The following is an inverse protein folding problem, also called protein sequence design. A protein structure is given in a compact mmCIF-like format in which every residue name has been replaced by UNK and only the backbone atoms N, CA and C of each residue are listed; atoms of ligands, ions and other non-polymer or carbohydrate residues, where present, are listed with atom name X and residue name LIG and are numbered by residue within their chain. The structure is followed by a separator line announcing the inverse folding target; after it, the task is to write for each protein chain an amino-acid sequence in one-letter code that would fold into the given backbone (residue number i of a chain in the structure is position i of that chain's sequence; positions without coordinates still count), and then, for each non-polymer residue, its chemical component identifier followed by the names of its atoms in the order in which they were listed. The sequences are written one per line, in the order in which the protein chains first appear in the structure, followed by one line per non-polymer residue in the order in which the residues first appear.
data_IF_682677651555
#
_entry.id   IF_682677651555
#
_cell.length_a   1.000
_cell.length_b   1.000
_cell.length_c   1.000
_cell.angle_alpha   90.00
_cell.angle_beta   90.00
_cell.angle_gamma   90.00
#
_symmetry.space_group_name_H-M   'P 1'
#
loop_
_entity.id
_entity.type
_entity.pdbx_description
1 polymer ?
#
# COMPACT_ATOMS: atom_id res chain seq x y z
N UNK A 1 -107.93 -5.82 38.96
CA UNK A 1 -107.27 -7.07 38.62
C UNK A 1 -106.60 -6.71 37.52
N UNK A 2 -106.91 -6.12 36.81
CA UNK A 2 -105.62 -5.81 35.31
C UNK A 2 -104.35 -5.30 36.15
N UNK A 3 -104.96 -4.20 37.18
CA UNK A 3 -103.46 -3.00 37.28
C UNK A 3 -102.44 -4.21 38.22
N UNK A 4 -103.10 -5.34 39.22
CA UNK A 4 -101.96 -6.00 39.98
C UNK A 4 -101.73 -7.44 38.88
N UNK A 5 -102.34 -7.54 37.92
CA UNK A 5 -101.79 -8.25 36.95
C UNK A 5 -100.55 -7.54 36.14
N UNK A 6 -101.03 -6.45 35.73
CA UNK A 6 -99.31 -6.05 35.20
C UNK A 6 -98.67 -5.17 36.32
N UNK A 7 -98.96 -5.38 37.74
CA UNK A 7 -97.75 -5.01 38.33
C UNK A 7 -96.86 -6.34 39.09
N UNK A 8 -97.71 -7.43 38.45
CA UNK A 8 -97.00 -8.34 38.85
C UNK A 8 -95.93 -8.97 37.48
N UNK A 9 -96.40 -8.39 36.45
CA UNK A 9 -95.46 -8.53 35.41
C UNK A 9 -94.51 -7.46 35.31
N UNK A 10 -94.94 -6.13 35.65
CA UNK A 10 -93.39 -5.18 35.90
C UNK A 10 -92.43 -5.77 36.91
N UNK A 11 -92.85 -6.67 38.02
CA UNK A 11 -91.79 -6.90 39.20
C UNK A 11 -91.34 -8.46 38.35
N UNK A 12 -91.65 -9.00 37.41
CA UNK A 12 -91.05 -9.88 36.74
C UNK A 12 -90.20 -10.00 35.63
N UNK A 13 -90.47 -9.16 34.98
CA UNK A 13 -90.06 -8.29 33.91
C UNK A 13 -88.06 -7.48 33.99
N UNK A 14 -87.43 -8.46 33.71
CA UNK A 14 -85.96 -8.47 34.54
C UNK A 14 -85.18 -7.47 33.37
N UNK A 15 -85.57 -7.26 32.53
CA UNK A 15 -84.77 -6.33 31.89
C UNK A 15 -85.58 -4.66 31.40
N UNK A 16 -84.50 -3.76 31.05
CA UNK A 16 -85.10 -2.61 30.75
C UNK A 16 -86.03 -2.45 29.22
N UNK A 17 -85.69 -3.40 28.44
CA UNK A 17 -86.56 -3.36 27.28
C UNK A 17 -88.10 -3.81 27.72
N UNK A 18 -88.11 -4.80 28.55
CA UNK A 18 -89.53 -5.40 28.68
C UNK A 18 -90.18 -4.98 29.85
N UNK A 19 -89.81 -3.67 30.39
CA UNK A 19 -90.15 -2.87 31.06
C UNK A 19 -90.72 -2.16 30.12
N UNK A 20 -89.95 -1.20 29.08
CA UNK A 20 -90.40 0.24 28.22
C UNK A 20 -91.52 -0.68 27.58
N UNK A 21 -91.75 -2.15 27.05
CA UNK A 21 -92.76 -2.53 26.44
C UNK A 21 -94.17 -2.08 26.93
N UNK A 22 -94.40 -2.66 28.06
CA UNK A 22 -95.30 -2.70 29.00
C UNK A 22 -96.04 -1.21 28.80
N UNK A 23 -94.78 -0.16 28.89
CA UNK A 23 -94.94 0.79 28.77
C UNK A 23 -96.00 1.61 27.87
N UNK A 24 -95.68 0.91 26.58
CA UNK A 24 -96.59 1.24 25.52
C UNK A 24 -97.83 0.88 25.30
N UNK A 25 -98.53 -0.04 26.35
CA UNK A 25 -99.64 -1.05 26.16
C UNK A 25 -100.34 -0.07 27.08
N UNK A 26 -100.12 1.12 27.80
CA UNK A 26 -100.82 1.66 28.74
C UNK A 26 -101.74 2.51 28.52
N UNK A 27 -103.06 2.61 28.78
CA UNK A 27 -103.84 3.79 27.90
C UNK A 27 -103.28 5.38 28.72
N UNK A 28 -102.87 5.81 29.27
CA UNK A 28 -102.40 7.08 29.77
C UNK A 28 -100.87 7.39 29.48
N UNK A 29 -101.22 8.66 28.45
CA UNK A 29 -99.96 8.88 27.40
C UNK A 29 -99.59 9.28 28.24
N UNK A 30 -99.69 10.52 28.74
CA UNK A 30 -99.09 11.65 29.68
C UNK A 30 -97.84 11.11 30.77
N UNK A 31 -98.19 9.99 31.11
CA UNK A 31 -98.00 9.25 32.27
C UNK A 31 -97.00 8.32 31.79
N UNK A 32 -96.78 8.14 30.46
CA UNK A 32 -95.72 7.15 29.83
C UNK A 32 -95.00 7.83 29.46
N UNK A 33 -95.04 9.18 28.78
CA UNK A 33 -94.06 10.07 28.45
C UNK A 33 -93.41 10.43 29.20
N UNK A 34 -93.91 10.80 30.87
CA UNK A 34 -92.66 11.40 31.50
C UNK A 34 -92.38 10.53 32.52
N UNK A 35 -92.39 8.95 32.44
CA UNK A 35 -91.69 7.69 32.98
C UNK A 35 -90.44 7.89 32.21
N UNK A 36 -90.62 7.80 30.75
CA UNK A 36 -89.83 7.73 29.78
C UNK A 36 -89.03 8.51 29.90
N UNK A 37 -88.91 10.04 29.83
CA UNK A 37 -88.15 11.12 30.20
C UNK A 37 -87.62 11.04 31.53
N UNK A 38 -87.89 10.47 33.14
CA UNK A 38 -87.39 9.95 33.90
C UNK A 38 -86.32 9.01 33.60
N UNK A 39 -86.68 7.86 32.99
CA UNK A 39 -86.01 6.70 32.71
C UNK A 39 -84.46 6.83 32.20
N UNK A 40 -84.57 7.81 31.04
CA UNK A 40 -83.58 8.92 30.21
C UNK A 40 -82.78 9.63 30.96
N UNK A 41 -83.06 10.38 31.60
CA UNK A 41 -82.89 11.10 32.63
C UNK A 41 -81.07 9.91 33.41
N UNK A 42 -82.52 8.86 34.14
CA UNK A 42 -81.64 8.46 35.26
C UNK A 42 -80.48 7.37 34.23
N UNK A 43 -80.87 7.16 33.40
CA UNK A 43 -79.76 6.16 32.28
C UNK A 43 -78.51 7.20 31.97
N UNK A 44 -78.95 8.56 31.96
CA UNK A 44 -78.18 9.40 31.25
C UNK A 44 -77.10 9.85 32.10
N UNK A 45 -77.49 10.23 33.68
CA UNK A 45 -76.88 10.24 34.56
C UNK A 45 -75.71 8.95 35.38
N UNK A 46 -76.68 7.79 35.34
CA UNK A 46 -75.59 6.55 35.68
C UNK A 46 -74.52 6.50 34.59
N UNK A 47 -74.41 6.65 33.47
CA UNK A 47 -73.96 7.03 32.36
C UNK A 47 -72.45 8.04 32.43
N UNK A 48 -72.90 8.96 33.00
CA UNK A 48 -72.06 10.59 33.34
C UNK A 48 -71.40 9.65 34.64
N UNK A 49 -71.50 8.95 35.58
CA UNK A 49 -71.45 8.41 36.88
C UNK A 49 -70.24 7.49 36.55
N UNK A 50 -70.87 6.87 35.63
CA UNK A 50 -69.41 5.74 35.12
C UNK A 50 -68.30 6.22 34.53
N UNK A 51 -68.48 7.49 33.38
CA UNK A 51 -67.80 7.77 33.08
C UNK A 51 -67.12 8.54 33.72
N UNK A 52 -67.48 9.57 35.06
CA UNK A 52 -66.37 10.23 35.64
C UNK A 52 -65.20 9.51 36.97
N UNK A 53 -66.55 8.49 37.18
CA UNK A 53 -65.64 7.05 38.37
C UNK A 53 -64.63 6.48 37.12
N UNK A 54 -64.61 6.34 35.91
CA UNK A 54 -63.52 5.69 35.05
C UNK A 54 -62.50 6.64 35.05
N UNK A 55 -62.80 8.38 34.76
CA UNK A 55 -61.64 9.55 34.73
C UNK A 55 -61.02 9.38 36.13
N UNK A 56 -61.78 9.60 37.34
CA UNK A 56 -61.19 9.60 38.60
C UNK A 56 -60.23 8.49 38.91
N UNK A 57 -60.38 7.46 38.59
CA UNK A 57 -59.60 5.49 38.65
C UNK A 57 -58.40 6.25 37.76
N UNK A 58 -58.49 6.23 37.02
CA UNK A 58 -57.60 6.74 35.59
C UNK A 58 -56.46 7.86 35.97
N UNK A 59 -57.17 9.34 36.97
CA UNK A 59 -56.10 10.05 37.51
C UNK A 59 -55.94 9.70 38.51
N UNK A 60 -56.14 8.91 39.23
CA UNK A 60 -55.58 8.42 40.25
C UNK A 60 -54.58 7.26 40.31
N UNK A 61 -54.74 6.73 39.11
CA UNK A 61 -53.89 5.58 38.46
C UNK A 61 -52.12 6.98 38.32
N UNK A 62 -52.55 7.67 36.94
CA UNK A 62 -51.39 8.19 36.96
C UNK A 62 -51.07 9.18 37.42
N UNK A 63 -51.09 9.92 38.74
CA UNK A 63 -50.94 10.23 39.50
C UNK A 63 -49.89 9.63 40.36
N UNK A 64 -49.98 8.31 40.92
CA UNK A 64 -49.37 6.84 41.86
C UNK A 64 -48.54 7.07 40.89
N UNK A 65 -48.07 6.47 39.45
CA UNK A 65 -47.36 6.54 38.72
C UNK A 65 -46.35 7.50 38.33
N UNK A 66 -46.43 8.92 38.16
CA UNK A 66 -46.04 9.79 38.34
C UNK A 66 -45.13 10.10 39.83
N UNK A 67 -45.89 10.08 40.27
CA UNK A 67 -45.12 10.29 41.97
C UNK A 67 -44.17 9.03 42.31
N UNK A 68 -44.57 7.94 42.12
CA UNK A 68 -43.57 6.66 41.83
C UNK A 68 -42.46 6.57 41.24
N UNK A 69 -42.46 7.18 40.02
CA UNK A 69 -41.31 7.63 39.36
C UNK A 69 -40.64 8.86 39.47
N UNK A 70 -41.16 9.41 40.16
CA UNK A 70 -40.26 11.08 40.94
C UNK A 70 -39.37 10.48 41.85
N UNK A 71 -40.14 9.68 43.00
CA UNK A 71 -40.15 9.12 43.70
C UNK A 71 -38.15 8.49 44.06
N UNK A 72 -38.51 7.66 42.75
CA UNK A 72 -37.46 6.66 42.48
C UNK A 72 -36.46 7.51 41.63
N UNK A 73 -36.45 8.36 40.99
CA UNK A 73 -35.41 9.54 40.50
C UNK A 73 -35.19 9.94 41.47
N UNK A 74 -35.22 10.65 42.48
CA UNK A 74 -34.72 11.21 43.65
C UNK A 74 -33.72 10.16 44.26
N UNK A 75 -34.64 9.18 44.96
CA UNK A 75 -33.68 8.09 45.22
C UNK A 75 -32.35 7.79 45.00
N UNK A 76 -32.30 7.53 43.49
CA UNK A 76 -31.11 7.14 42.77
C UNK A 76 -29.90 8.75 42.89
N UNK A 77 -30.60 9.89 42.77
CA UNK A 77 -29.92 10.69 43.32
C UNK A 77 -29.26 10.87 44.59
N UNK A 78 -30.12 10.75 45.90
CA UNK A 78 -29.18 10.70 47.23
C UNK A 78 -28.29 9.40 47.30
N UNK A 79 -28.62 7.82 46.13
CA UNK A 79 -27.47 7.17 46.52
C UNK A 79 -26.68 7.61 45.68
N UNK A 80 -26.71 7.85 44.60
CA UNK A 80 -25.25 8.76 44.09
C UNK A 80 -24.78 9.58 45.07
N UNK A 81 -24.92 10.90 45.26
CA UNK A 81 -24.52 11.66 46.42
C UNK A 81 -24.09 11.21 47.61
N UNK A 82 -24.52 10.51 47.54
CA UNK A 82 -23.72 9.64 49.27
C UNK A 82 -22.88 8.56 48.74
N UNK A 83 -22.87 8.08 47.61
CA UNK A 83 -21.57 7.10 46.91
C UNK A 83 -20.38 8.07 46.73
N UNK A 84 -20.22 9.42 46.26
CA UNK A 84 -19.67 10.12 45.64
C UNK A 84 -19.28 11.18 47.37
N UNK A 85 -19.65 11.40 48.18
CA UNK A 85 -19.46 11.44 49.41
C UNK A 85 -18.25 10.51 50.18
N UNK A 86 -18.77 9.44 50.28
CA UNK A 86 -17.52 8.23 50.61
C UNK A 86 -16.34 8.49 49.99
N UNK A 87 -16.44 8.74 48.57
CA UNK A 87 -15.22 8.27 47.79
C UNK A 87 -14.50 9.63 47.97
N UNK A 88 -15.17 11.00 48.47
CA UNK A 88 -14.38 12.34 48.58
C UNK A 88 -13.38 12.16 50.36
N UNK A 89 -14.51 11.55 50.96
CA UNK A 89 -14.28 11.73 52.32
C UNK A 89 -12.65 10.61 52.88
N UNK A 90 -13.20 9.16 51.34
CA UNK A 90 -11.89 8.21 51.76
C UNK A 90 -10.68 9.21 50.65
N UNK A 91 -10.93 9.78 49.44
CA UNK A 91 -9.58 10.61 49.42
C UNK A 91 -9.41 11.32 50.42
N UNK A 92 -9.53 12.21 50.84
CA UNK A 92 -9.33 13.58 51.76
C UNK A 92 -8.70 12.74 52.85
N UNK A 93 -8.91 11.18 53.08
CA UNK A 93 -8.45 10.40 54.30
C UNK A 93 -6.84 10.05 54.25
N UNK A 94 -6.93 9.97 53.05
CA UNK A 94 -5.81 8.99 52.36
C UNK A 94 -4.42 10.24 51.68
N UNK A 95 -4.90 11.41 51.65
CA UNK A 95 -4.22 13.01 51.64
C UNK A 95 -3.86 12.99 53.10
N UNK A 96 -4.41 13.06 53.84
CA UNK A 96 -4.11 13.75 55.13
C UNK A 96 -3.07 12.16 55.66
N UNK A 97 -3.20 11.07 55.71
CA UNK A 97 -2.60 9.48 56.14
C UNK A 97 -1.04 9.79 55.43
N UNK A 98 -0.95 10.68 53.78
CA UNK A 98 0.00 10.70 52.85
C UNK A 98 0.86 10.93 53.52
N UNK A 99 2.29 9.77 53.67
CA UNK A 99 3.82 10.38 54.36
C UNK A 99 3.81 11.24 53.28
N UNK A 100 3.65 11.02 51.82
CA UNK A 100 4.33 12.16 50.80
C UNK A 100 4.86 13.54 51.06
N UNK A 101 4.10 14.38 51.91
CA UNK A 101 4.60 15.87 52.72
C UNK A 101 5.49 16.09 53.34
N UNK A 102 6.14 14.39 54.46
CA UNK A 102 6.85 13.98 55.22
C UNK A 102 7.99 13.64 54.61
N UNK A 103 7.85 12.81 53.65
CA UNK A 103 8.65 12.23 52.38
C UNK A 103 9.64 13.31 51.52
N UNK A 104 8.93 13.96 51.20
CA UNK A 104 9.16 15.47 49.99
C UNK A 104 10.18 16.33 51.28
N UNK A 105 9.60 16.64 52.81
CA UNK A 105 10.75 17.15 53.20
C UNK A 105 11.96 16.58 53.56
N UNK A 106 11.65 15.28 53.86
CA UNK A 106 13.28 14.55 54.46
C UNK A 106 13.98 14.46 53.05
N UNK A 107 13.48 13.92 51.92
CA UNK A 107 14.37 14.18 50.64
C UNK A 107 14.96 15.28 50.34
N UNK A 108 14.08 16.58 50.45
CA UNK A 108 14.96 18.19 50.46
C UNK A 108 16.08 18.56 51.50
N UNK A 109 15.59 17.45 52.52
CA UNK A 109 16.81 17.80 53.39
C UNK A 109 18.28 16.61 53.24
N UNK A 110 17.58 15.99 52.61
CA UNK A 110 18.92 15.19 52.90
C UNK A 110 20.02 15.16 50.76
N UNK A 111 18.77 15.80 50.28
CA UNK A 111 20.09 16.28 49.13
C UNK A 111 19.28 17.58 48.64
N UNK A 112 18.90 18.48 49.23
CA UNK A 112 18.68 19.55 48.78
C UNK A 112 17.47 20.26 47.90
N UNK A 113 17.18 20.94 47.49
CA UNK A 113 16.17 21.56 46.84
C UNK A 113 16.25 20.86 45.59
N UNK A 114 15.29 20.28 45.14
CA UNK A 114 15.72 19.74 43.32
C UNK A 114 16.05 20.56 42.46
N UNK A 115 15.30 22.00 42.35
CA UNK A 115 15.64 22.79 41.19
C UNK A 115 17.24 22.97 40.95
N UNK A 116 18.20 23.49 41.50
CA UNK A 116 20.04 23.53 41.68
C UNK A 116 20.41 22.62 40.68
N UNK A 117 19.70 21.15 41.00
CA UNK A 117 20.74 20.01 41.00
C UNK A 117 20.27 19.78 39.45
N UNK A 118 18.87 19.67 39.25
CA UNK A 118 18.27 18.88 37.79
C UNK A 118 18.57 20.27 36.78
N UNK A 119 18.75 21.83 36.86
CA UNK A 119 19.49 22.57 35.95
C UNK A 119 20.83 22.59 35.79
N UNK A 120 21.66 22.15 36.89
CA UNK A 120 22.84 21.67 36.72
C UNK A 120 23.46 20.56 35.84
N UNK A 121 22.05 19.17 35.80
CA UNK A 121 22.42 18.26 35.64
C UNK A 121 21.98 18.33 33.83
N UNK A 122 20.68 19.30 33.32
CA UNK A 122 20.57 19.73 32.19
C UNK A 122 21.05 20.10 31.56
N UNK A 123 22.19 21.04 32.21
CA UNK A 123 23.30 22.13 31.35
C UNK A 123 24.67 21.32 30.50
N UNK A 124 25.12 19.89 31.40
CA UNK A 124 25.80 19.33 31.47
C UNK A 124 25.24 17.85 30.51
N UNK A 125 24.12 17.61 30.21
CA UNK A 125 23.79 16.98 29.22
C UNK A 125 23.44 17.67 27.95
N UNK A 126 23.11 18.88 27.80
CA UNK A 126 22.94 19.97 26.58
C UNK A 126 24.48 19.98 25.96
N UNK A 127 25.51 20.01 27.17
CA UNK A 127 27.19 20.26 26.34
C UNK A 127 27.62 18.72 25.62
N UNK A 128 27.05 17.66 26.19
CA UNK A 128 27.60 16.21 25.66
C UNK A 128 26.77 16.14 24.62
N UNK A 129 25.71 16.67 24.50
CA UNK A 129 25.05 16.83 23.08
C UNK A 129 25.40 17.52 21.97
N UNK A 130 26.12 18.41 22.55
CA UNK A 130 26.72 19.23 21.61
C UNK A 130 27.86 18.97 21.26
N UNK A 131 28.61 18.60 21.61
CA UNK A 131 29.90 17.87 21.08
C UNK A 131 29.39 16.62 20.71
N UNK A 132 28.54 15.83 21.02
CA UNK A 132 28.19 14.43 20.06
C UNK A 132 27.82 14.73 18.67
N UNK A 133 27.08 15.90 18.76
CA UNK A 133 26.41 16.70 17.60
C UNK A 133 27.36 17.06 16.66
N UNK A 134 28.59 17.62 17.07
CA UNK A 134 29.20 18.41 15.82
C UNK A 134 30.70 17.37 15.63
N UNK A 135 30.22 16.00 16.56
CA UNK A 135 31.58 14.42 16.16
C UNK A 135 30.47 14.14 14.87
N UNK A 136 29.94 14.12 15.27
CA UNK A 136 28.58 13.31 14.27
C UNK A 136 28.69 14.23 12.90
N UNK A 137 28.58 15.38 12.83
CA UNK A 137 28.62 16.16 11.68
C UNK A 137 30.08 16.17 10.97
N UNK A 138 30.99 16.10 11.80
CA UNK A 138 32.82 16.05 11.14
C UNK A 138 32.58 14.51 10.58
N UNK A 139 32.09 13.37 11.25
CA UNK A 139 31.91 12.02 10.83
C UNK A 139 30.90 12.04 9.50
N UNK A 140 29.83 12.64 9.26
CA UNK A 140 29.12 13.07 7.87
C UNK A 140 30.17 13.68 6.76
N UNK A 141 30.96 14.97 7.27
CA UNK A 141 31.76 15.72 6.35
C UNK A 141 33.06 14.55 5.59
N UNK A 142 33.45 13.83 6.49
CA UNK A 142 34.72 12.94 6.13
C UNK A 142 33.53 11.23 5.26
N UNK A 143 32.43 11.08 5.55
CA UNK A 143 31.91 10.53 4.45
C UNK A 143 31.38 10.61 3.06
N UNK A 144 30.86 11.79 3.14
CA UNK A 144 30.53 12.47 1.70
C UNK A 144 32.07 12.74 0.95
N UNK A 145 33.13 13.00 1.57
CA UNK A 145 34.60 13.40 0.86
C UNK A 145 34.95 11.89 0.10
N UNK A 146 34.92 11.13 1.26
CA UNK A 146 34.89 9.50 1.06
C UNK A 146 34.01 8.73 -0.17
N UNK A 147 32.67 8.95 -0.57
CA UNK A 147 31.83 8.60 -1.47
C UNK A 147 32.21 9.58 -2.77
N UNK A 148 32.71 11.22 -2.64
CA UNK A 148 33.26 11.43 -3.89
C UNK A 148 34.67 11.19 -4.46
N UNK A 149 35.72 10.38 -3.55
CA UNK A 149 36.23 10.09 -3.92
C UNK A 149 36.04 8.31 -4.51
N UNK A 150 35.36 7.70 -4.16
CA UNK A 150 34.69 6.42 -4.76
C UNK A 150 34.48 6.61 -6.22
N UNK A 151 33.67 7.44 -5.88
CA UNK A 151 32.84 8.09 -7.66
C UNK A 151 33.95 8.35 -8.45
N UNK A 152 34.93 9.07 -8.01
CA UNK A 152 36.26 9.18 -8.81
C UNK A 152 36.86 8.25 -9.10
N UNK A 153 37.37 7.42 -8.40
CA UNK A 153 37.62 5.94 -8.77
C UNK A 153 37.18 5.05 -9.27
N UNK A 154 35.34 4.84 -9.67
CA UNK A 154 34.98 4.50 -10.29
C UNK A 154 34.71 4.59 -11.67
N UNK A 155 34.98 6.06 -11.89
CA UNK A 155 35.07 6.84 -13.41
C UNK A 155 36.50 6.38 -13.95
N UNK A 156 37.58 6.43 -12.76
CA UNK A 156 39.29 5.85 -13.43
C UNK A 156 38.80 4.96 -14.28
N UNK A 157 38.64 3.77 -13.20
CA UNK A 157 38.34 2.35 -13.66
C UNK A 157 37.53 1.86 -14.78
N UNK A 158 36.50 2.49 -15.06
CA UNK A 158 35.80 2.82 -16.15
C UNK A 158 36.75 3.36 -17.63
N UNK A 159 37.50 4.18 -17.48
CA UNK A 159 38.37 4.59 -18.18
C UNK A 159 39.30 3.87 -18.96
N UNK A 160 40.22 3.27 -17.42
CA UNK A 160 41.33 2.21 -17.90
C UNK A 160 40.89 1.04 -18.19
N UNK A 161 39.43 0.29 -17.83
CA UNK A 161 39.17 -0.61 -19.30
C UNK A 161 38.91 -0.23 -20.20
N UNK A 162 38.65 0.94 -20.62
CA UNK A 162 37.88 1.46 -22.01
C UNK A 162 39.38 1.47 -23.00
N UNK A 163 40.45 2.20 -22.06
CA UNK A 163 41.65 2.52 -22.72
C UNK A 163 42.25 0.63 -22.82
N UNK A 164 42.30 -0.27 -21.85
CA UNK A 164 42.71 -1.40 -22.62
C UNK A 164 42.00 -1.88 -23.65
N UNK A 165 40.68 -1.79 -23.81
CA UNK A 165 39.91 -2.77 -24.78
C UNK A 165 40.21 -2.24 -26.28
N UNK A 166 40.87 -0.66 -26.32
CA UNK A 166 41.49 0.05 -27.16
C UNK A 166 42.76 -0.86 -27.71
N UNK A 167 43.51 -0.81 -26.74
CA UNK A 167 44.98 -1.71 -27.04
C UNK A 167 44.99 -2.68 -27.42
N UNK A 168 43.95 -3.56 -26.58
CA UNK A 168 43.58 -5.31 -27.12
C UNK A 168 43.01 -4.91 -28.85
N UNK A 169 41.82 -3.79 -28.96
CA UNK A 169 41.69 -3.94 -30.95
C UNK A 169 42.85 -3.82 -31.90
N UNK A 170 43.86 -2.76 -31.24
CA UNK A 170 45.25 -2.20 -31.94
C UNK A 170 45.76 -3.29 -31.67
N UNK A 171 46.16 -4.29 -31.05
CA UNK A 171 46.84 -5.88 -31.26
C UNK A 171 46.63 -6.62 -31.91
N UNK A 172 45.25 -6.59 -31.84
CA UNK A 172 44.88 -7.82 -32.87
C UNK A 172 45.23 -7.17 -34.40
N UNK A 173 45.14 -5.69 -34.76
CA UNK A 173 45.03 -5.11 -36.00
C UNK A 173 46.60 -5.56 -36.32
N UNK A 174 47.50 -5.18 -35.38
CA UNK A 174 48.62 -5.22 -35.73
C UNK A 174 48.93 -6.61 -35.79
N UNK A 175 48.82 -7.68 -35.26
CA UNK A 175 48.55 -8.95 -35.08
C UNK A 175 48.19 -9.35 -36.85
N UNK A 176 47.04 -9.04 -37.31
CA UNK A 176 46.53 -8.93 -38.69
C UNK A 176 47.97 -8.36 -39.81
N UNK A 177 48.56 -7.14 -39.83
CA UNK A 177 49.26 -6.44 -40.73
C UNK A 177 50.40 -7.65 -40.51
N UNK A 178 50.72 -7.99 -39.31
CA UNK A 178 52.31 -8.86 -39.34
C UNK A 178 51.82 -10.10 -40.16
N UNK A 179 50.57 -10.40 -40.07
CA UNK A 179 50.50 -11.72 -40.99
C UNK A 179 50.05 -11.80 -42.02
N UNK A 180 49.68 -10.63 -43.01
CA UNK A 180 49.83 -10.08 -44.21
C UNK A 180 51.00 -9.43 -45.03
N UNK A 181 52.15 -9.01 -44.01
CA UNK A 181 53.53 -8.73 -44.25
C UNK A 181 54.31 -10.10 -44.70
N UNK A 182 54.17 -10.55 -43.34
CA UNK A 182 54.62 -12.47 -43.96
C UNK A 182 54.06 -13.26 -45.43
N UNK A 183 53.04 -13.23 -45.51
CA UNK A 183 52.57 -13.94 -46.54
C UNK A 183 52.75 -13.12 -47.86
N UNK A 184 53.16 -11.77 -48.41
CA UNK A 184 53.01 -10.83 -49.08
C UNK A 184 55.02 -11.24 -49.13
N UNK A 185 55.42 -11.33 -47.74
CA UNK A 185 57.00 -11.60 -48.24
C UNK A 185 57.51 -12.33 -49.15
N UNK A 186 56.81 -13.58 -48.53
CA UNK A 186 56.74 -15.56 -48.76
C UNK A 186 56.49 -15.58 -50.28
N UNK A 187 55.31 -14.82 -50.76
CA UNK A 187 54.58 -14.74 -52.31
C UNK A 187 55.85 -13.93 -53.10
N UNK A 188 56.28 -12.56 -52.63
CA UNK A 188 57.43 -12.08 -53.32
C UNK A 188 58.86 -12.82 -53.34
N UNK A 189 59.24 -13.79 -52.68
CA UNK A 189 60.40 -14.87 -52.64
C UNK A 189 59.76 -15.63 -53.53
N UNK A 190 58.52 -16.12 -53.49
CA UNK A 190 58.63 -17.51 -54.44
C UNK A 190 58.36 -16.78 -56.08
N UNK A 191 57.82 -15.55 -56.12
CA UNK A 191 58.25 -14.82 -57.60
C UNK A 191 59.70 -14.59 -57.73
N UNK A 192 60.04 -14.00 -56.55
CA UNK A 192 61.43 -13.74 -57.01
C UNK A 192 62.28 -15.28 -57.77
N UNK A 193 61.91 -16.22 -56.99
CA UNK A 193 62.24 -17.47 -57.34
C UNK A 193 62.18 -18.07 -58.82
N UNK A 194 60.82 -18.11 -58.93
CA UNK A 194 60.20 -17.95 -60.23
C UNK A 194 61.07 -17.47 -61.43
N UNK A 195 61.34 -16.55 -61.30
CA UNK A 195 61.75 -15.17 -62.24
C UNK A 195 63.40 -15.62 -62.49
N UNK A 196 64.11 -16.11 -61.57
CA UNK A 196 65.04 -16.72 -61.63
C UNK A 196 65.34 -17.77 -62.41
N UNK A 197 64.49 -18.76 -62.32
CA UNK A 197 64.57 -19.96 -63.03
C UNK A 197 63.80 -19.48 -64.51
N UNK A 198 63.38 -18.63 -64.74
CA UNK A 198 62.61 -18.85 -65.96
C UNK A 198 63.76 -17.89 -66.93
N UNK A 199 64.77 -16.93 -66.18
CA UNK A 199 65.93 -16.36 -66.53
C UNK A 199 66.92 -17.35 -67.44
N UNK A 200 67.22 -18.24 -66.12
CA UNK A 200 67.93 -19.48 -66.50
C UNK A 200 67.55 -20.14 -67.96
N UNK A 201 66.55 -20.75 -68.01
CA UNK A 201 65.77 -21.16 -69.08
C UNK A 201 65.68 -20.39 -70.40
N UNK A 202 65.54 -19.18 -70.05
CA UNK A 202 65.60 -18.12 -71.29
C UNK A 202 67.30 -18.31 -71.78
N UNK A 203 67.94 -17.93 -70.71
CA UNK A 203 69.31 -18.36 -70.98
C UNK A 203 69.76 -18.88 -72.08
N UNK A 204 69.38 -20.59 -71.84
CA UNK A 204 69.67 -21.64 -72.42
C UNK A 204 69.06 -21.55 -73.69
N UNK A 205 67.97 -21.39 -73.60
CA UNK A 205 66.87 -21.43 -74.90
C UNK A 205 67.58 -20.53 -75.99
N UNK A 206 68.45 -19.06 -75.37
CA UNK A 206 68.98 -17.69 -76.40
C UNK A 206 70.38 -18.66 -76.81
N UNK A 207 71.06 -19.40 -76.24
CA UNK A 207 72.15 -20.08 -76.41
C UNK A 207 72.02 -21.46 -77.28
N UNK A 208 71.01 -22.03 -77.51
CA UNK A 208 70.20 -22.89 -78.48
C UNK A 208 69.94 -22.32 -79.44
N UNK A 209 69.00 -21.80 -79.51
CA UNK A 209 68.66 -20.49 -80.78
C UNK A 209 70.08 -19.64 -81.41
N UNK A 210 71.04 -19.59 -81.02
CA UNK A 210 72.55 -19.26 -81.23
C UNK A 210 73.04 -20.36 -82.03
N UNK A 211 73.23 -21.50 -81.15
CA UNK A 211 73.94 -22.61 -81.86
C UNK A 211 72.87 -23.00 -83.34
N UNK A 212 71.58 -22.87 -83.35
CA UNK A 212 70.46 -23.21 -84.30
C UNK A 212 71.29 -22.33 -85.27
N UNK A 213 70.96 -21.25 -85.53
CA UNK A 213 71.08 -20.21 -86.31
C UNK A 213 72.67 -20.15 -86.68
N UNK A 214 73.79 -20.93 -85.69
CA UNK A 214 75.00 -21.13 -86.18
C UNK A 214 74.80 -22.51 -87.65
N UNK A 215 74.45 -23.23 -86.88
CA UNK A 215 74.40 -24.25 -87.98
C UNK A 215 73.77 -23.90 -89.35
N UNK A 216 72.51 -23.15 -89.50
CA UNK A 216 71.75 -22.82 -90.06
C UNK A 216 72.42 -21.80 -91.07
N UNK A 217 73.37 -20.87 -91.06
CA UNK A 217 74.16 -20.16 -91.61
C UNK A 217 75.35 -20.70 -92.38
N UNK A 218 75.46 -22.29 -91.80
CA UNK A 218 76.64 -23.03 -92.27
C UNK A 218 76.34 -24.05 -92.55
N UNK A 219 74.75 -24.50 -92.60
CA UNK A 219 74.33 -25.37 -93.68
C UNK A 219 75.04 -25.88 -95.19
N UNK A 220 75.40 -25.02 -95.64
CA UNK A 220 76.16 -24.68 -96.93
C UNK A 220 77.89 -25.86 -96.70
N UNK A 221 77.64 -25.98 -95.45
CA UNK A 221 79.14 -26.05 -95.32
C UNK A 221 79.55 -27.64 -94.51
N UNK A 222 78.85 -28.61 -94.51
CA UNK A 222 79.16 -29.89 -94.64
C UNK A 222 79.32 -30.62 -95.68
N UNK A 223 80.44 -31.73 -96.14
CA UNK A 223 80.35 -31.77 -97.89
C UNK A 223 79.38 -32.98 -97.58
N UNK A 224 78.71 -32.51 -98.98
CA UNK A 224 77.36 -33.35 -99.35
C UNK A 224 78.00 -35.01 -99.39
N UNK A 225 77.38 -35.62 -98.92
CA UNK A 225 76.66 -37.34 -99.02
C UNK A 225 76.02 -37.42 -99.40
N UNK A 226 75.34 -37.02 -100.82
CA UNK A 226 74.38 -37.62 -101.58
C UNK A 226 73.40 -38.20 -101.47
N UNK A 227 72.34 -37.13 -100.87
CA UNK A 227 70.63 -38.18 -101.28
C UNK A 227 70.76 -38.65 -102.91
N UNK A 228 70.23 -40.23 -102.29
CA UNK A 228 69.70 -40.62 -103.94
C UNK A 228 67.74 -40.36 -104.25
N UNK A 229 67.65 -39.77 -104.83
CA UNK A 229 66.38 -39.53 -105.28
C UNK A 229 65.49 -40.47 -105.34
N UNK A 230 64.35 -40.65 -105.25
CA UNK A 230 63.06 -40.41 -105.53
C UNK A 230 62.21 -40.08 -104.16
N UNK A 231 61.50 -38.95 -105.12
CA UNK A 231 59.76 -39.14 -104.90
C UNK A 231 58.49 -39.45 -104.63
N UNK A 232 57.90 -38.58 -103.67
CA UNK A 232 56.84 -37.77 -104.30
C UNK A 232 56.29 -36.78 -103.57
N UNK A 233 56.18 -35.61 -103.87
CA UNK A 233 55.23 -34.27 -103.59
C UNK A 233 53.67 -34.85 -103.50
N UNK A 234 52.99 -34.86 -102.24
CA UNK A 234 51.63 -34.24 -102.95
C UNK A 234 51.27 -32.99 -101.58
N UNK A 235 50.87 -32.19 -101.92
CA UNK A 235 50.46 -31.44 -100.76
C UNK A 235 49.29 -31.04 -101.65
N UNK A 236 48.25 -30.32 -101.52
CA UNK A 236 47.78 -29.64 -99.64
C UNK A 236 46.38 -29.49 -99.60
N UNK A 237 46.40 -29.18 -98.20
CA UNK A 237 44.94 -28.64 -97.71
C UNK A 237 44.96 -27.61 -96.83
#
# INVERSE_FOLDING_TARGET
ERFEWQLRILKEAGGNSERAELLKAHADEELCALVLSILNKVNSIIRSHNTLQKKHEQEKTELTEKFQAAENVLKGEVDQLTADLQVYNNLKRRVKESTFKKDLQRNIQAHGSPGAFWESEQESLLFVIEMKTERVQEQSRKLQQMEALTEKNQSLEDQAVYILQQNEDLRVRIDNCQTLIQQLSKEQQDLKGALERQAVINQHLSQEKEQLMFKLRHRDSCPSIHLPAMMQEIAPR
#
